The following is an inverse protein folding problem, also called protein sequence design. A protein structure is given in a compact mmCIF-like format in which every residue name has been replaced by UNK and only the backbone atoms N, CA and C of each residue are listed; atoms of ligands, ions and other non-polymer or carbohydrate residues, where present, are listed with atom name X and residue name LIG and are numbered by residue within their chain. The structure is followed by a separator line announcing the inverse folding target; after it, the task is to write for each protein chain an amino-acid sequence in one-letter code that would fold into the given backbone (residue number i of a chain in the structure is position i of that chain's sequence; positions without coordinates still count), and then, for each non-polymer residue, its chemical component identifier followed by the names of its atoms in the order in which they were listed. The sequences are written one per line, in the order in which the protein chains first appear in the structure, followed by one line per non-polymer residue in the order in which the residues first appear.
data_IF_391204262079
#
_entry.id   IF_391204262079
#
_cell.length_a   1.000
_cell.length_b   1.000
_cell.length_c   1.000
_cell.angle_alpha   90.00
_cell.angle_beta   90.00
_cell.angle_gamma   90.00
#
_symmetry.space_group_name_H-M   'P 1'
#
loop_
_entity.id
_entity.type
_entity.pdbx_description
1 polymer ?
#
# COMPACT_ATOMS: atom_id res chain seq x y z
N UNK A 1 -20.39 -31.39 -5.68
CA UNK A 1 -21.62 -31.01 -5.25
C UNK A 1 -21.34 -29.43 -4.66
N UNK A 2 -21.43 -28.42 -5.55
CA UNK A 2 -21.11 -26.84 -5.77
C UNK A 2 -21.95 -26.37 -5.52
N UNK A 3 -23.93 -26.67 -6.14
CA UNK A 3 -24.87 -25.92 -6.82
C UNK A 3 -25.86 -25.78 -5.32
N UNK A 4 -25.82 -26.66 -4.76
CA UNK A 4 -26.22 -26.14 -3.07
C UNK A 4 -26.30 -25.09 -2.16
N UNK A 5 -25.04 -24.61 -2.33
CA UNK A 5 -24.62 -23.80 -1.06
C UNK A 5 -24.42 -22.55 -1.54
N UNK A 6 -24.26 -21.89 -2.97
CA UNK A 6 -24.85 -20.87 -3.50
C UNK A 6 -26.09 -20.46 -3.10
N UNK A 7 -26.75 -21.05 -3.73
CA UNK A 7 -28.27 -21.24 -2.98
C UNK A 7 -28.64 -20.91 -2.35
N UNK A 8 -28.02 -21.45 -0.53
CA UNK A 8 -28.07 -21.25 0.34
C UNK A 8 -28.05 -19.77 0.96
N UNK A 9 -27.14 -19.27 0.65
CA UNK A 9 -26.48 -17.59 0.64
C UNK A 9 -27.78 -16.45 0.16
N UNK A 10 -27.86 -16.59 -1.02
CA UNK A 10 -28.63 -16.43 -1.70
C UNK A 10 -30.44 -16.56 -1.05
N UNK A 11 -30.90 -17.54 -0.46
CA UNK A 11 -32.10 -17.51 0.16
C UNK A 11 -31.96 -16.77 1.36
N UNK A 12 -31.13 -16.90 2.07
CA UNK A 12 -31.02 -16.31 3.51
C UNK A 12 -30.76 -14.63 3.22
N UNK A 13 -29.92 -14.23 2.30
CA UNK A 13 -30.23 -12.27 1.85
C UNK A 13 -31.83 -12.56 1.13
N UNK A 14 -32.27 -12.85 0.43
CA UNK A 14 -33.24 -12.75 0.28
C UNK A 14 -34.68 -12.92 1.25
N UNK A 15 -34.33 -13.93 2.21
CA UNK A 15 -34.88 -13.93 3.69
C UNK A 15 -35.19 -12.93 4.60
N UNK A 16 -33.52 -12.58 4.79
CA UNK A 16 -33.36 -11.39 5.55
C UNK A 16 -34.21 -9.71 4.91
N UNK A 17 -33.93 -9.73 3.96
CA UNK A 17 -34.71 -8.84 3.25
C UNK A 17 -35.72 -8.45 2.82
N UNK A 18 -36.70 -9.92 3.16
CA UNK A 18 -38.11 -10.11 2.75
C UNK A 18 -38.65 -9.85 4.47
N UNK A 19 -37.89 -10.31 5.57
CA UNK A 19 -38.34 -9.86 7.01
C UNK A 19 -37.82 -9.06 7.48
N UNK A 20 -36.95 -7.93 6.44
CA UNK A 20 -37.10 -6.23 7.43
C UNK A 20 -38.34 -5.73 6.91
N UNK A 21 -38.98 -4.92 8.10
CA UNK A 21 -39.88 -4.05 8.04
C UNK A 21 -39.49 -2.83 7.42
N UNK A 22 -40.20 -1.74 6.07
CA UNK A 22 -39.82 -0.52 5.51
C UNK A 22 -38.90 0.29 6.69
N UNK A 23 -39.61 -0.14 7.50
CA UNK A 23 -38.99 1.29 8.89
C UNK A 23 -37.82 0.83 9.08
N UNK A 24 -37.84 -0.78 9.19
CA UNK A 24 -36.24 -1.06 9.86
C UNK A 24 -35.15 -0.86 8.36
N UNK A 25 -35.84 -1.34 7.02
CA UNK A 25 -34.84 -0.78 5.47
C UNK A 25 -34.63 0.99 6.05
N UNK A 26 -35.34 1.64 6.05
CA UNK A 26 -35.12 3.29 6.09
C UNK A 26 -34.17 3.24 7.16
N UNK A 27 -33.84 3.00 8.43
CA UNK A 27 -33.30 2.86 9.46
C UNK A 27 -31.59 2.25 9.32
N UNK A 28 -31.81 1.51 8.46
CA UNK A 28 -30.15 0.86 8.29
C UNK A 28 -29.67 1.58 7.20
N UNK A 29 -30.49 2.38 5.82
CA UNK A 29 -29.84 3.21 5.21
C UNK A 29 -28.97 4.78 6.43
N UNK A 30 -29.23 5.48 6.64
CA UNK A 30 -29.22 5.92 7.70
C UNK A 30 -28.12 5.68 8.62
N UNK A 31 -28.17 4.25 9.52
CA UNK A 31 -27.46 3.91 10.13
C UNK A 31 -25.90 3.55 9.65
N UNK A 32 -25.50 2.69 8.55
CA UNK A 32 -24.69 2.49 7.83
C UNK A 32 -23.63 3.54 7.39
N UNK A 33 -24.29 5.01 7.24
CA UNK A 33 -23.75 6.26 7.33
C UNK A 33 -22.34 6.18 9.01
N UNK A 34 -23.05 5.83 9.51
CA UNK A 34 -22.47 6.44 11.21
C UNK A 34 -21.72 5.08 11.46
N UNK A 35 -20.11 5.25 12.00
CA UNK A 35 -19.05 4.40 12.35
C UNK A 35 -20.18 3.58 13.49
N UNK A 36 -19.75 2.59 14.19
CA UNK A 36 -20.24 1.34 15.07
C UNK A 36 -19.93 2.24 16.40
N UNK A 37 -18.65 2.67 16.48
CA UNK A 37 -18.25 3.33 17.59
C UNK A 37 -18.84 4.94 17.77
N UNK A 38 -19.15 5.07 17.16
CA UNK A 38 -19.75 6.88 17.24
C UNK A 38 -21.62 6.14 18.43
N UNK A 39 -21.85 5.39 17.61
CA UNK A 39 -23.29 4.82 18.10
C UNK A 39 -22.90 4.48 19.46
N UNK A 40 -22.32 3.86 19.62
CA UNK A 40 -21.92 3.03 21.19
C UNK A 40 -21.55 4.57 21.78
N UNK A 41 -20.50 5.45 21.77
CA UNK A 41 -20.30 6.34 22.27
C UNK A 41 -21.71 7.08 23.37
N UNK A 42 -22.77 7.24 21.97
CA UNK A 42 -24.08 7.72 22.58
C UNK A 42 -24.52 7.19 23.25
N UNK A 43 -24.53 5.67 23.16
CA UNK A 43 -25.09 4.96 24.34
C UNK A 43 -24.97 4.63 25.53
N UNK A 44 -23.64 5.26 25.62
CA UNK A 44 -22.81 4.99 26.88
C UNK A 44 -23.09 5.95 27.47
N UNK A 45 -22.97 7.67 26.57
CA UNK A 45 -23.35 8.59 27.46
C UNK A 45 -24.46 8.57 27.70
N UNK A 46 -25.89 7.88 26.93
CA UNK A 46 -27.27 8.24 27.87
C UNK A 46 -27.21 7.02 28.87
N UNK A 47 -26.33 6.27 28.76
CA UNK A 47 -27.07 4.88 30.08
C UNK A 47 -25.78 5.48 31.15
N UNK A 48 -24.73 6.30 30.83
CA UNK A 48 -23.75 6.83 31.99
C UNK A 48 -24.86 8.46 32.57
N UNK A 49 -25.66 9.11 32.47
CA UNK A 49 -26.68 10.06 32.38
C UNK A 49 -27.51 8.97 33.42
N UNK A 50 -28.09 8.31 32.71
CA UNK A 50 -29.40 7.20 33.79
C UNK A 50 -28.64 6.29 35.43
N UNK A 51 -27.08 6.88 35.20
CA UNK A 51 -26.43 5.32 36.20
C UNK A 51 -26.58 3.96 35.71
N UNK A 52 -26.63 3.38 34.65
CA UNK A 52 -27.15 2.44 34.28
C UNK A 52 -25.85 2.03 33.26
N UNK A 53 -24.86 2.06 33.18
CA UNK A 53 -23.70 2.16 32.36
C UNK A 53 -23.32 0.35 31.99
N UNK A 54 -22.96 -0.01 31.03
CA UNK A 54 -23.34 -1.30 30.92
C UNK A 54 -21.39 -1.22 30.31
N UNK A 55 -21.16 -2.37 30.51
CA UNK A 55 -19.44 -2.69 29.76
C UNK A 55 -19.66 -2.82 28.09
N UNK A 56 -19.47 -2.17 27.37
CA UNK A 56 -19.43 -1.90 26.03
C UNK A 56 -18.24 -2.32 25.81
N UNK A 57 -17.03 -2.19 26.43
CA UNK A 57 -15.52 -2.80 25.74
C UNK A 57 -15.06 -4.08 25.60
N UNK A 58 -16.43 -5.05 26.53
CA UNK A 58 -16.41 -6.55 25.94
C UNK A 58 -16.91 -7.03 24.81
N UNK A 59 -17.87 -5.71 23.87
CA UNK A 59 -17.74 -6.35 22.70
C UNK A 59 -17.21 -5.83 21.58
N UNK A 60 -15.84 -5.55 21.77
CA UNK A 60 -14.85 -4.96 21.34
C UNK A 60 -14.23 -5.94 19.66
N UNK A 61 -14.14 -7.27 20.76
CA UNK A 61 -13.99 -8.38 19.88
C UNK A 61 -15.11 -9.13 18.75
N UNK A 62 -16.18 -8.56 19.02
CA UNK A 62 -17.13 -8.65 18.12
C UNK A 62 -17.33 -7.81 17.08
N UNK A 63 -16.93 -6.72 17.10
CA UNK A 63 -17.05 -5.76 16.20
C UNK A 63 -16.10 -5.48 15.57
N UNK A 64 -14.97 -6.12 16.06
CA UNK A 64 -13.54 -6.60 14.63
C UNK A 64 -13.92 -7.35 14.21
N UNK A 65 -14.48 -8.39 14.60
CA UNK A 65 -15.23 -9.85 13.42
C UNK A 65 -15.99 -9.26 12.70
N UNK A 66 -16.85 -8.20 13.34
CA UNK A 66 -17.97 -7.90 12.09
C UNK A 66 -17.30 -7.22 10.60
N UNK A 67 -16.39 -5.69 11.23
CA UNK A 67 -15.34 -5.68 10.33
C UNK A 67 -14.89 -6.84 9.27
N UNK A 68 -14.00 -6.97 9.95
CA UNK A 68 -13.76 -8.44 8.76
C UNK A 68 -14.84 -9.40 7.92
N UNK A 69 -15.83 -9.73 8.73
CA UNK A 69 -17.04 -10.06 8.06
C UNK A 69 -17.07 -9.01 6.57
N UNK A 70 -17.27 -8.11 6.72
CA UNK A 70 -17.86 -6.61 5.93
C UNK A 70 -16.79 -7.14 4.73
N UNK A 71 -15.42 -6.88 5.23
CA UNK A 71 -14.62 -6.79 4.23
C UNK A 71 -14.83 -7.92 3.08
N UNK A 72 -14.53 -9.22 3.64
CA UNK A 72 -14.71 -10.77 3.46
C UNK A 72 -15.98 -10.41 2.50
N UNK A 73 -16.82 -10.35 2.52
CA UNK A 73 -18.50 -10.16 2.18
C UNK A 73 -17.88 -9.06 0.76
N UNK A 74 -18.12 -7.72 1.13
CA UNK A 74 -17.43 -6.96 0.18
C UNK A 74 -16.36 -7.35 -1.13
N UNK A 75 -15.52 -8.56 -0.64
CA UNK A 75 -14.53 -8.98 -1.88
C UNK A 75 -14.66 -9.64 -2.33
N UNK A 76 -15.18 -11.07 -1.85
CA UNK A 76 -15.74 -12.31 -2.16
C UNK A 76 -17.21 -12.03 -2.67
N UNK A 77 -18.43 -11.93 -2.37
CA UNK A 77 -19.73 -11.81 -2.96
C UNK A 77 -20.00 -10.95 -3.29
N UNK A 78 -19.16 -9.66 -3.41
CA UNK A 78 -19.94 -8.31 -4.44
C UNK A 78 -21.10 -8.12 -4.37
N UNK A 79 -21.49 -7.97 -2.68
CA UNK A 79 -22.99 -7.19 -2.61
C UNK A 79 -22.30 -6.07 -1.66
N UNK A 80 -23.41 -5.26 -2.31
CA UNK A 80 -22.79 -3.75 -2.34
C UNK A 80 -23.71 -3.20 -1.20
N UNK A 81 -24.80 -3.72 -0.73
CA UNK A 81 -25.74 -3.27 0.43
C UNK A 81 -25.40 -4.07 1.78
N UNK A 82 -23.87 -4.57 1.32
CA UNK A 82 -23.33 -5.49 3.00
C UNK A 82 -23.17 -4.39 4.37
N UNK A 83 -22.78 -3.07 4.13
CA UNK A 83 -22.67 -2.61 5.24
C UNK A 83 -23.65 -2.36 6.16
N UNK A 84 -24.79 -2.59 5.20
CA UNK A 84 -26.06 -1.76 6.06
C UNK A 84 -26.96 -3.20 6.56
N UNK A 85 -26.56 -4.17 6.16
CA UNK A 85 -26.92 -5.59 7.04
C UNK A 85 -25.98 -6.19 7.75
N UNK A 86 -24.79 -6.29 7.69
CA UNK A 86 -24.19 -6.11 8.98
C UNK A 86 -24.24 -4.92 10.23
N UNK A 87 -24.11 -3.83 10.06
CA UNK A 87 -24.34 -3.13 10.88
C UNK A 87 -25.70 -2.49 11.55
N UNK A 88 -26.75 -1.96 10.33
CA UNK A 88 -28.32 -1.99 10.40
C UNK A 88 -28.26 -2.63 11.76
N UNK A 89 -28.36 -4.06 11.67
CA UNK A 89 -29.23 -4.67 12.72
C UNK A 89 -28.88 -4.28 14.42
N UNK A 90 -27.15 -4.12 14.43
CA UNK A 90 -26.74 -4.56 15.38
C UNK A 90 -26.59 -2.93 15.86
N UNK A 91 -26.58 -1.78 15.34
CA UNK A 91 -27.29 -1.00 15.78
C UNK A 91 -28.37 -0.52 16.15
N UNK A 92 -29.37 -1.11 15.54
CA UNK A 92 -30.80 -0.91 16.02
C UNK A 92 -30.99 -1.95 17.31
N UNK A 93 -30.92 -3.43 17.56
CA UNK A 93 -30.67 -3.86 18.52
C UNK A 93 -30.09 -3.09 19.88
N UNK A 94 -29.21 -2.84 19.75
CA UNK A 94 -27.88 -1.95 20.74
C UNK A 94 -28.83 -0.63 21.52
N UNK A 95 -29.58 0.09 20.27
CA UNK A 95 -30.37 1.30 20.47
C UNK A 95 -31.55 0.83 21.40
N UNK A 96 -32.65 -0.16 20.77
CA UNK A 96 -33.67 -0.61 21.65
C UNK A 96 -33.53 -1.32 23.26
N UNK A 97 -32.25 -2.14 23.26
CA UNK A 97 -31.94 -1.94 24.15
C UNK A 97 -31.25 -1.35 25.28
N UNK A 98 -31.05 0.14 24.94
CA UNK A 98 -30.55 0.83 25.97
C UNK A 98 -32.20 1.13 26.88
N UNK A 99 -33.39 0.78 26.19
CA UNK A 99 -34.23 1.14 26.93
C UNK A 99 -34.89 0.43 28.55
N UNK A 100 -33.49 -0.84 28.65
CA UNK A 100 -33.59 -1.26 29.58
C UNK A 100 -32.57 -2.27 29.96
N UNK A 101 -31.66 -2.17 31.20
CA UNK A 101 -30.47 -2.77 31.46
C UNK A 101 -30.28 -4.18 31.18
N UNK A 102 -31.22 -4.76 31.49
CA UNK A 102 -30.79 -6.49 31.86
C UNK A 102 -31.04 -6.82 30.52
N UNK A 103 -31.76 -6.50 29.53
CA UNK A 103 -31.88 -6.47 27.50
C UNK A 103 -30.51 -5.84 27.28
N UNK A 104 -30.33 -5.01 27.80
CA UNK A 104 -28.57 -4.26 27.08
C UNK A 104 -27.55 -5.61 27.94
N UNK A 105 -27.69 -5.82 28.68
CA UNK A 105 -26.24 -6.83 29.33
C UNK A 105 -26.27 -7.96 28.80
N UNK A 106 -27.61 -8.95 28.67
CA UNK A 106 -27.93 -9.82 27.92
C UNK A 106 -27.54 -10.04 26.56
N UNK A 107 -27.82 -8.94 25.68
CA UNK A 107 -27.15 -8.63 24.23
C UNK A 107 -25.87 -8.51 24.24
N UNK A 108 -24.88 -7.79 25.19
CA UNK A 108 -23.63 -7.61 24.86
C UNK A 108 -22.85 -9.12 25.34
N UNK A 109 -24.13 -9.96 26.39
CA UNK A 109 -22.75 -11.42 26.33
C UNK A 109 -23.15 -12.00 24.97
N UNK A 110 -24.52 -11.85 24.47
CA UNK A 110 -24.58 -13.15 23.26
C UNK A 110 -23.59 -12.06 21.91
N UNK A 111 -23.68 -11.55 22.09
CA UNK A 111 -22.59 -10.55 21.14
C UNK A 111 -20.96 -10.85 21.76
N UNK A 112 -20.33 -10.97 22.92
CA UNK A 112 -19.49 -11.59 23.04
C UNK A 112 -19.17 -13.19 22.32
N UNK A 113 -20.22 -13.84 22.85
CA UNK A 113 -20.46 -15.40 22.21
C UNK A 113 -20.37 -15.25 20.46
N UNK A 114 -20.53 -14.54 20.33
CA UNK A 114 -21.16 -14.62 18.60
C UNK A 114 -19.29 -13.78 18.32
N UNK A 115 -18.58 -13.27 18.71
CA UNK A 115 -17.47 -12.36 18.32
C UNK A 115 -16.78 -13.82 18.96
N UNK A 116 -16.72 -14.35 19.61
CA UNK A 116 -15.73 -15.61 19.87
C UNK A 116 -15.86 -16.56 18.67
N UNK A 117 -17.26 -17.30 18.21
CA UNK A 117 -17.36 -17.73 17.47
C UNK A 117 -17.02 -17.56 16.06
N UNK A 118 -16.42 -16.12 15.90
CA UNK A 118 -15.73 -15.12 14.26
C UNK A 118 -14.36 -15.15 14.55
N UNK A 119 -13.82 -15.21 15.48
CA UNK A 119 -12.52 -15.36 15.63
C UNK A 119 -11.81 -15.75 14.61
N UNK A 120 -10.39 -15.08 14.22
CA UNK A 120 -9.66 -15.67 13.37
C UNK A 120 -9.99 -15.23 11.98
N UNK A 121 -11.33 -14.86 11.81
CA UNK A 121 -11.68 -15.00 10.52
C UNK A 121 -10.68 -13.78 8.90
N UNK A 122 -9.73 -12.58 9.82
CA UNK A 122 -8.70 -12.20 9.45
C UNK A 122 -7.50 -12.86 8.37
N UNK A 123 -7.05 -14.38 8.98
CA UNK A 123 -6.01 -15.21 8.55
C UNK A 123 -6.33 -15.51 7.57
N UNK A 124 -7.91 -15.75 6.73
CA UNK A 124 -8.14 -16.51 6.24
C UNK A 124 -8.05 -16.06 4.96
N UNK A 125 -8.21 -14.32 4.59
CA UNK A 125 -8.43 -13.38 3.39
C UNK A 125 -7.33 -14.06 2.40
N UNK A 126 -6.47 -14.15 2.62
CA UNK A 126 -5.29 -14.54 1.54
C UNK A 126 -5.69 -15.87 1.00
N UNK A 127 -5.91 -16.58 1.75
CA UNK A 127 -6.36 -18.27 1.12
C UNK A 127 -8.08 -17.93 0.66
N UNK A 128 -8.91 -17.72 0.66
CA UNK A 128 -9.69 -17.23 0.20
C UNK A 128 -9.87 -17.03 -0.87
N UNK A 129 -8.88 -16.63 -1.17
CA UNK A 129 -8.85 -15.49 -3.02
C UNK A 129 -8.55 -16.82 -4.04
N UNK A 130 -8.06 -18.06 -3.24
CA UNK A 130 -7.28 -19.04 -4.30
C UNK A 130 -8.08 -20.48 -4.44
N UNK A 131 -8.84 -20.57 -3.63
CA UNK A 131 -9.34 -21.80 -2.82
C UNK A 131 -11.10 -21.72 -3.10
N UNK A 132 -11.53 -21.85 -4.02
CA UNK A 132 -13.35 -22.08 -3.91
C UNK A 132 -14.06 -22.82 -3.08
N UNK A 133 -13.83 -23.75 -2.52
CA UNK A 133 -14.12 -24.20 -1.00
C UNK A 133 -14.58 -23.20 -0.11
N UNK A 134 -13.65 -22.60 0.31
CA UNK A 134 -13.33 -21.90 1.02
C UNK A 134 -14.55 -20.37 1.13
N UNK A 135 -14.48 -20.06 -0.66
CA UNK A 135 -16.25 -19.32 -0.50
C UNK A 135 -16.86 -19.70 0.00
N UNK A 136 -17.38 -20.95 -0.45
CA UNK A 136 -18.86 -21.61 0.34
C UNK A 136 -19.08 -21.58 1.68
N UNK A 137 -18.09 -21.86 2.05
CA UNK A 137 -17.51 -21.88 3.55
C UNK A 137 -18.09 -20.35 3.73
N UNK A 138 -17.42 -19.24 3.66
CA UNK A 138 -17.72 -17.58 4.03
C UNK A 138 -19.41 -17.18 3.73
N UNK A 139 -20.16 -17.74 2.23
CA UNK A 139 -21.24 -18.11 2.25
C UNK A 139 -22.20 -18.59 2.90
N UNK A 140 -21.53 -19.52 3.71
CA UNK A 140 -22.35 -20.04 4.63
C UNK A 140 -22.25 -19.37 5.93
N UNK A 141 -20.96 -18.88 6.46
CA UNK A 141 -20.88 -17.85 7.91
C UNK A 141 -21.51 -16.98 7.39
N UNK A 142 -21.93 -16.17 6.06
CA UNK A 142 -22.47 -14.73 6.37
C UNK A 142 -23.91 -14.93 6.46
N UNK A 143 -24.65 -16.10 5.61
CA UNK A 143 -26.30 -16.97 6.19
C UNK A 143 -26.28 -17.08 7.12
N UNK A 144 -25.51 -17.38 8.45
CA UNK A 144 -25.46 -18.00 9.84
C UNK A 144 -25.48 -16.28 10.57
N UNK A 145 -24.88 -15.82 10.19
CA UNK A 145 -25.02 -13.88 10.27
C UNK A 145 -25.96 -13.13 10.43
N UNK A 146 -26.68 -13.20 9.26
CA UNK A 146 -28.14 -12.95 9.01
C UNK A 146 -28.96 -13.66 9.20
N UNK A 147 -28.94 -14.46 9.87
CA UNK A 147 -30.30 -15.25 10.50
C UNK A 147 -30.08 -15.06 12.08
N UNK A 148 -29.03 -14.85 12.57
CA UNK A 148 -28.68 -14.36 13.65
C UNK A 148 -28.99 -12.57 13.77
N UNK A 149 -28.93 -12.46 12.95
CA UNK A 149 -29.60 -10.54 13.02
C UNK A 149 -30.91 -10.80 12.87
N UNK A 150 -32.04 -11.71 11.92
CA UNK A 150 -33.02 -11.99 12.44
C UNK A 150 -33.79 -12.23 13.54
N UNK A 151 -33.29 -13.23 14.47
CA UNK A 151 -33.43 -13.50 15.75
C UNK A 151 -32.97 -12.75 16.67
N UNK A 152 -32.53 -11.62 16.71
CA UNK A 152 -32.08 -10.57 17.41
C UNK A 152 -33.40 -9.21 17.49
N UNK A 153 -33.25 -9.39 15.83
CA UNK A 153 -34.42 -8.08 15.45
C UNK A 153 -35.92 -8.60 15.66
N UNK A 154 -36.38 -9.92 15.45
CA UNK A 154 -37.76 -10.63 16.05
C UNK A 154 -37.61 -9.83 17.61
N UNK A 155 -37.16 -10.45 18.42
CA UNK A 155 -36.95 -10.26 20.14
C UNK A 155 -37.61 -8.68 20.38
N UNK A 156 -37.26 -7.90 19.51
CA UNK A 156 -36.98 -6.53 19.84
C UNK A 156 -38.21 -5.71 19.20
N UNK A 157 -38.87 -6.33 17.75
CA UNK A 157 -40.12 -5.92 17.47
C UNK A 157 -41.22 -6.58 17.48
N UNK A 158 -41.31 -7.38 18.43
CA UNK A 158 -42.70 -7.65 19.52
C UNK A 158 -43.10 -6.71 20.32
N UNK A 159 -44.29 -6.21 19.73
CA UNK A 159 -45.33 -5.52 21.19
C UNK A 159 -44.55 -6.29 22.54
N UNK A 160 -44.50 -5.46 23.01
CA UNK A 160 -44.85 -5.16 24.96
C UNK A 160 -43.40 -6.49 25.40
N UNK A 161 -42.15 -5.92 24.31
CA UNK A 161 -41.10 -7.25 24.24
C UNK A 161 -40.78 -6.77 25.81
N UNK A 162 -40.49 -5.99 26.54
CA UNK A 162 -40.13 -5.45 28.14
C UNK A 162 -40.53 -6.39 28.93
N UNK A 163 -42.33 -6.88 29.11
CA UNK A 163 -42.76 -7.12 29.80
C UNK A 163 -42.65 -8.90 29.28
N UNK A 164 -42.63 -8.86 28.17
CA UNK A 164 -42.49 -10.52 27.74
C UNK A 164 -40.55 -11.05 27.35
N UNK A 165 -39.78 -9.67 27.90
CA UNK A 165 -38.84 -10.45 27.49
C UNK A 165 -38.10 -11.83 28.15
N UNK A 166 -38.02 -12.45 29.49
CA UNK A 166 -37.88 -13.23 29.84
C UNK A 166 -38.05 -14.28 28.83
N UNK A 167 -39.53 -14.78 28.48
CA UNK A 167 -39.82 -15.47 28.05
C UNK A 167 -39.39 -15.60 26.17
N UNK A 168 -39.37 -14.28 25.46
CA UNK A 168 -38.78 -14.01 24.20
C UNK A 168 -37.46 -14.29 24.16
N UNK A 169 -36.48 -14.01 25.13
CA UNK A 169 -34.79 -14.35 25.17
C UNK A 169 -34.82 -15.67 25.48
N UNK A 170 -35.56 -16.79 26.60
CA UNK A 170 -35.49 -17.36 26.64
C UNK A 170 -35.87 -18.62 25.06
N UNK A 171 -36.51 -18.23 24.09
CA UNK A 171 -36.42 -18.72 22.51
C UNK A 171 -35.67 -18.52 22.03
N UNK A 172 -35.60 -17.07 21.89
CA UNK A 172 -34.01 -16.68 21.26
C UNK A 172 -32.78 -17.42 20.90
N UNK A 173 -32.55 -17.48 22.63
CA UNK A 173 -31.32 -18.41 23.23
C UNK A 173 -31.76 -19.67 22.45
N UNK A 174 -32.31 -20.06 22.34
CA UNK A 174 -32.74 -21.25 21.65
C UNK A 174 -32.98 -21.67 20.25
N UNK A 175 -33.33 -20.79 19.89
CA UNK A 175 -33.02 -20.14 18.42
C UNK A 175 -31.52 -20.02 17.97
N UNK A 176 -31.01 -19.36 18.70
CA UNK A 176 -29.11 -18.63 18.13
C UNK A 176 -28.09 -19.88 18.73
N UNK A 177 -28.69 -20.80 19.29
CA UNK A 177 -27.38 -21.94 19.64
C UNK A 177 -27.09 -22.63 18.97
N UNK A 178 -28.03 -23.42 17.87
CA UNK A 178 -27.07 -23.72 16.94
C UNK A 178 -26.99 -23.30 15.19
N UNK A 179 -27.16 -21.90 15.72
CA UNK A 179 -26.24 -21.14 14.64
C UNK A 179 -24.73 -20.33 15.48
N UNK A 180 -24.62 -20.25 16.43
CA UNK A 180 -23.23 -20.27 17.38
C UNK A 180 -22.46 -21.50 17.23
N UNK A 181 -23.24 -23.09 17.35
CA UNK A 181 -22.72 -24.12 17.43
C UNK A 181 -22.08 -24.28 15.59
N UNK A 182 -22.43 -24.15 14.77
CA UNK A 182 -22.63 -24.17 13.55
C UNK A 182 -21.37 -22.90 12.89
N UNK A 183 -21.07 -21.49 13.48
CA UNK A 183 -19.89 -20.40 13.31
C UNK A 183 -18.94 -21.48 13.69
N UNK A 184 -19.05 -21.84 15.15
CA UNK A 184 -17.77 -22.53 15.80
C UNK A 184 -17.29 -23.60 15.22
N UNK A 185 -18.07 -24.77 14.80
CA UNK A 185 -17.62 -25.64 13.57
C UNK A 185 -17.05 -25.00 12.36
N UNK A 186 -17.05 -24.09 11.74
CA UNK A 186 -16.63 -23.56 10.58
C UNK A 186 -15.27 -23.02 10.87
N UNK A 187 -15.32 -21.99 12.34
CA UNK A 187 -13.72 -21.95 12.56
C UNK A 187 -13.17 -22.69 12.84
N UNK A 188 -13.38 -23.44 13.58
CA UNK A 188 -12.15 -24.88 13.54
C UNK A 188 -12.29 -25.32 12.37
N UNK A 189 -12.97 -25.77 11.09
CA UNK A 189 -12.43 -26.26 10.47
C UNK A 189 -11.40 -25.23 9.68
N UNK A 190 -11.82 -23.82 9.55
CA UNK A 190 -10.75 -23.15 9.20
C UNK A 190 -9.53 -22.93 9.63
N UNK A 191 -9.81 -23.04 10.98
CA UNK A 191 -8.12 -23.52 12.36
C UNK A 191 -7.61 -24.26 11.95
N UNK A 192 -7.93 -25.66 10.82
CA UNK A 192 -7.00 -26.35 10.72
C UNK A 192 -5.84 -26.38 10.85
N UNK A 193 -4.61 -26.80 11.42
CA UNK A 193 -3.34 -26.71 11.50
C UNK A 193 -2.70 -26.78 9.92
N UNK A 194 -3.59 -28.15 8.95
CA UNK A 194 -3.06 -27.61 7.54
C UNK A 194 -3.54 -26.72 6.83
N UNK A 195 -4.77 -26.37 6.80
CA UNK A 195 -4.74 -25.24 6.24
C UNK A 195 -3.97 -24.38 6.52
N UNK A 196 -4.13 -23.90 8.53
CA UNK A 196 -3.17 -22.65 8.55
C UNK A 196 -1.74 -22.72 8.07
N UNK A 197 -0.90 -23.58 8.12
CA UNK A 197 0.02 -23.97 7.59
C UNK A 197 0.12 -23.88 6.54
N UNK A 198 -0.70 -24.44 5.16
CA UNK A 198 -1.08 -23.63 4.28
C UNK A 198 -0.78 -22.49 3.82
N UNK A 199 -1.60 -21.47 4.59
CA UNK A 199 -2.06 -20.39 4.52
C UNK A 199 -0.99 -19.40 4.47
N UNK A 200 -0.11 -19.78 5.47
CA UNK A 200 1.33 -19.57 5.98
C UNK A 200 2.42 -19.19 4.43
N UNK A 201 2.23 -20.46 4.20
CA UNK A 201 3.33 -20.84 3.22
C UNK A 201 2.70 -20.14 1.77
N UNK A 202 1.50 -20.49 1.31
CA UNK A 202 0.88 -18.81 0.13
C UNK A 202 1.35 -17.88 0.68
N UNK A 203 1.19 -16.82 1.98
CA UNK A 203 1.55 -16.10 1.65
C UNK A 203 2.98 -15.71 2.13
N UNK A 204 3.82 -16.51 2.22
CA UNK A 204 5.62 -16.42 2.28
C UNK A 204 5.77 -16.35 0.97
N UNK A 205 5.14 -17.93 -0.20
CA UNK A 205 5.32 -17.48 -1.24
C UNK A 205 4.97 -16.01 -2.06
N UNK A 206 3.52 -15.83 -2.17
CA UNK A 206 3.04 -14.72 -2.64
C UNK A 206 3.96 -13.41 -2.30
N UNK A 207 4.80 -12.76 -1.15
CA UNK A 207 5.17 -12.80 -0.70
C UNK A 207 6.93 -12.58 -1.66
N UNK A 208 7.23 -13.54 -1.36
CA UNK A 208 8.74 -13.52 -2.11
C UNK A 208 8.65 -13.37 -3.73
N UNK A 209 7.59 -13.61 -4.44
CA UNK A 209 7.15 -13.67 -5.78
C UNK A 209 7.43 -11.95 -6.12
N UNK A 210 6.63 -11.45 -4.92
CA UNK A 210 6.60 -9.70 -5.49
C UNK A 210 7.50 -8.88 -4.74
N UNK A 211 8.34 -9.69 -3.97
CA UNK A 211 9.89 -9.21 -3.78
C UNK A 211 10.80 -9.43 -5.17
N UNK A 212 10.61 -10.33 -5.67
CA UNK A 212 11.61 -11.03 -6.84
C UNK A 212 11.43 -9.94 -8.01
N UNK A 213 9.99 -9.32 -8.63
CA UNK A 213 9.53 -9.16 -9.23
C UNK A 213 10.28 -7.40 -9.30
N UNK A 214 10.00 -7.26 -7.58
CA UNK A 214 10.74 -5.86 -7.81
C UNK A 214 11.95 -5.69 -7.73
N UNK A 215 13.41 -6.92 -7.75
CA UNK A 215 14.18 -6.75 -8.21
C UNK A 215 14.55 -6.83 -9.26
N UNK A 216 13.79 -7.51 -10.03
CA UNK A 216 14.24 -7.67 -11.64
C UNK A 216 13.69 -6.50 -11.96
N UNK A 217 12.76 -5.64 -11.95
CA UNK A 217 12.49 -4.15 -12.22
C UNK A 217 13.57 -3.31 -12.02
N UNK A 218 14.06 -3.05 -10.61
CA UNK A 218 15.03 -1.98 -10.60
C UNK A 218 16.10 -2.62 -11.56
N UNK A 219 16.53 -3.85 -11.36
CA UNK A 219 17.71 -4.44 -12.42
C UNK A 219 17.40 -4.02 -13.72
N UNK A 220 16.66 -4.18 -14.76
CA UNK A 220 16.46 -3.91 -15.70
C UNK A 220 16.48 -1.98 -15.88
N UNK A 221 15.58 -0.90 -14.93
CA UNK A 221 16.06 0.27 -14.01
C UNK A 221 17.87 0.44 -14.69
N UNK A 222 18.54 0.01 -13.61
CA UNK A 222 19.86 -0.30 -13.69
C UNK A 222 20.39 -0.27 -15.05
N UNK A 223 20.40 -1.28 -16.31
CA UNK A 223 20.69 -1.67 -17.23
C UNK A 223 20.00 -0.83 -18.21
N UNK A 224 19.06 -0.09 -17.88
CA UNK A 224 18.91 0.83 -18.80
C UNK A 224 19.25 2.61 -18.78
N UNK A 225 20.14 2.54 -17.87
CA UNK A 225 20.78 3.67 -17.16
C UNK A 225 21.78 3.62 -17.85
N UNK A 226 22.21 2.23 -17.43
CA UNK A 226 24.25 2.26 -18.00
C UNK A 226 24.00 1.97 -19.64
N UNK A 227 22.98 1.60 -20.10
CA UNK A 227 23.01 1.72 -21.60
C UNK A 227 22.94 3.48 -22.13
N UNK A 228 21.54 3.89 -21.18
CA UNK A 228 22.17 5.30 -21.61
C UNK A 228 23.31 6.14 -21.57
N UNK A 229 23.52 5.64 -20.59
CA UNK A 229 25.41 6.51 -20.60
C UNK A 229 25.86 6.09 -21.12
N UNK A 230 26.01 5.06 -21.57
CA UNK A 230 26.99 4.58 -22.56
C UNK A 230 26.94 5.28 -23.98
N UNK A 231 25.55 5.05 -24.74
CA UNK A 231 25.20 5.83 -25.30
C UNK A 231 25.30 7.29 -25.42
N UNK A 232 25.25 8.25 -24.39
CA UNK A 232 25.85 9.47 -24.25
C UNK A 232 27.09 9.87 -24.29
N UNK A 233 28.00 8.79 -23.95
CA UNK A 233 29.46 8.96 -24.19
C UNK A 233 29.99 8.47 -24.93
N UNK A 234 29.41 7.48 -26.09
CA UNK A 234 29.71 7.27 -27.17
C UNK A 234 29.05 8.51 -28.32
N UNK A 235 28.32 9.13 -28.51
CA UNK A 235 28.20 10.18 -29.16
C UNK A 235 29.06 11.48 -28.66
N UNK A 236 29.13 11.97 -27.26
CA UNK A 236 29.97 12.84 -26.93
C UNK A 236 31.57 12.24 -27.73
N UNK A 237 31.74 11.63 -27.90
CA UNK A 237 33.08 10.89 -28.41
C UNK A 237 33.37 10.90 -30.08
N UNK A 238 32.18 10.54 -30.70
CA UNK A 238 32.26 11.10 -32.04
C UNK A 238 31.46 12.13 -32.28
N UNK A 239 31.31 12.72 -31.52
CA UNK A 239 31.00 14.28 -31.97
C UNK A 239 32.20 15.44 -31.77
N UNK A 240 33.18 15.29 -30.17
CA UNK A 240 34.41 15.86 -30.12
C UNK A 240 35.56 15.51 -31.33
N UNK A 241 35.58 13.93 -32.19
CA UNK A 241 36.14 13.62 -33.31
C UNK A 241 35.97 14.00 -34.54
N UNK A 242 34.31 14.56 -34.67
CA UNK A 242 33.89 15.26 -35.40
C UNK A 242 34.75 16.98 -35.72
N UNK A 243 34.52 17.42 -34.63
CA UNK A 243 34.80 18.73 -34.42
C UNK A 243 36.47 18.57 -34.46
N UNK A 244 37.04 17.88 -33.56
CA UNK A 244 38.51 17.97 -34.28
C UNK A 244 39.34 17.91 -35.93
N UNK A 245 38.55 17.08 -36.46
CA UNK A 245 38.53 16.51 -37.59
C UNK A 245 38.18 17.97 -38.58
N UNK A 246 36.99 18.74 -38.45
CA UNK A 246 36.60 20.07 -39.11
C UNK A 246 37.92 21.01 -38.43
N UNK A 247 37.91 21.26 -37.87
CA UNK A 247 39.38 22.24 -36.88
C UNK A 247 40.68 21.72 -37.27
N UNK A 248 41.07 20.69 -37.75
CA UNK A 248 42.41 20.49 -37.97
C UNK A 248 42.20 20.21 -39.93
N UNK A 249 41.11 20.02 -40.31
CA UNK A 249 40.95 20.58 -41.45
C UNK A 249 40.85 22.01 -42.30
N UNK A 250 40.25 22.88 -41.34
CA UNK A 250 40.44 24.37 -41.49
C UNK A 250 41.89 24.57 -41.18
N UNK A 251 42.83 23.98 -40.03
CA UNK A 251 43.86 24.09 -39.94
C UNK A 251 44.58 24.51 -41.04
N UNK A 252 44.90 23.22 -41.52
CA UNK A 252 45.81 22.45 -42.53
C UNK A 252 45.36 22.75 -43.51
N UNK A 253 44.42 23.62 -43.92
CA UNK A 253 43.78 23.75 -45.17
C UNK A 253 45.07 25.01 -46.06
N UNK A 254 45.78 24.08 -46.78
CA UNK A 254 47.12 24.74 -47.24
C UNK A 254 46.63 25.99 -48.46
N UNK A 255 45.68 25.85 -48.96
CA UNK A 255 44.68 26.35 -49.80
C UNK A 255 44.53 27.78 -49.25
N UNK A 256 44.16 27.87 -47.91
CA UNK A 256 43.99 29.16 -47.02
C UNK A 256 45.33 30.03 -46.56
N UNK A 257 46.33 29.35 -46.95
CA UNK A 257 47.71 29.85 -46.70
C UNK A 257 47.62 30.96 -47.65
N UNK A 258 47.32 31.83 -47.94
CA UNK A 258 47.80 32.75 -49.13
C UNK A 258 49.35 32.93 -49.05
N UNK A 259 50.62 32.56 -50.62
CA UNK A 259 51.36 32.61 -50.33
C UNK A 259 51.82 34.20 -49.79
N UNK A 260 51.69 34.57 -48.93
CA UNK A 260 52.49 35.75 -48.15
C UNK A 260 54.19 35.28 -49.02
N UNK A 261 54.74 35.91 -49.61
CA UNK A 261 56.63 35.89 -50.40
C UNK A 261 56.75 36.84 -49.02
N UNK A 262 57.25 35.95 -47.68
CA UNK A 262 58.40 36.42 -46.96
C UNK A 262 59.21 35.96 -46.50
N UNK A 263 59.41 35.02 -47.27
CA UNK A 263 60.97 34.46 -47.78
C UNK A 263 62.14 34.79 -48.47
N UNK A 264 61.37 36.18 -49.33
CA UNK A 264 62.42 36.82 -49.92
C UNK A 264 62.36 38.18 -49.31
N UNK A 265 62.40 38.75 -48.59
CA UNK A 265 62.90 40.11 -47.95
C UNK A 265 64.73 40.19 -47.37
N UNK A 266 65.03 40.48 -48.36
CA UNK A 266 66.77 40.72 -48.21
C UNK A 266 66.75 41.97 -47.22
N UNK A 267 66.02 42.28 -46.13
CA UNK A 267 65.84 43.45 -45.27
C UNK A 267 66.55 43.38 -44.21
N UNK A 268 67.44 43.92 -43.94
CA UNK A 268 68.26 44.37 -42.78
C UNK A 268 69.00 42.80 -41.70
N UNK A 269 69.70 42.34 -42.13
CA UNK A 269 71.16 41.77 -41.76
C UNK A 269 71.78 42.96 -41.31
N UNK A 270 71.43 44.03 -40.40
CA UNK A 270 72.84 44.88 -40.25
C UNK A 270 73.80 43.97 -39.55
N UNK A 271 74.86 44.42 -39.75
CA UNK A 271 76.00 43.23 -39.34
C UNK A 271 76.30 43.38 -37.35
N UNK A 272 75.05 44.51 -37.02
CA UNK A 272 75.54 44.59 -35.76
C UNK A 272 73.84 43.86 -35.00
N UNK A 273 73.21 43.56 -35.70
CA UNK A 273 72.02 42.49 -35.70
C UNK A 273 72.27 41.65 -34.35
N UNK A 274 72.09 41.92 -32.97
CA UNK A 274 72.25 40.35 -32.04
C UNK A 274 73.37 41.49 -31.23
N UNK A 275 73.92 42.43 -31.27
CA UNK A 275 75.24 42.83 -30.78
C UNK A 275 74.69 43.35 -29.01
N UNK A 276 73.57 43.64 -29.29
CA UNK A 276 72.79 43.89 -28.06
C UNK A 276 73.24 43.37 -27.06
N UNK A 277 72.82 41.90 -27.57
CA UNK A 277 73.46 40.89 -26.12
C UNK A 277 73.97 40.57 -25.20
N UNK A 278 74.98 41.52 -26.12
CA UNK A 278 77.04 41.70 -25.52
C UNK A 278 76.87 42.77 -24.41
N UNK A 279 75.72 43.31 -24.46
CA UNK A 279 75.50 44.94 -24.03
C UNK A 279 74.73 44.69 -22.68
N UNK A 280 73.74 43.45 -22.53
CA UNK A 280 72.87 43.08 -21.48
C UNK A 280 73.10 42.98 -20.36
N UNK A 281 72.49 43.35 -19.28
CA UNK A 281 73.49 43.66 -17.97
C UNK A 281 73.50 41.74 -17.26
N UNK A 282 72.39 41.31 -17.54
CA UNK A 282 72.26 39.78 -17.70
C UNK A 282 73.61 38.79 -18.50
N UNK A 283 73.94 39.12 -19.28
CA UNK A 283 74.78 38.85 -20.08
C UNK A 283 75.99 38.87 -19.24
N UNK A 284 76.88 39.73 -19.11
CA UNK A 284 77.78 40.82 -18.34
C UNK A 284 78.00 40.43 -16.69
N UNK A 285 76.80 40.09 -16.48
CA UNK A 285 77.42 39.07 -15.16
C UNK A 285 77.16 37.53 -15.16
N UNK A 286 76.87 36.92 -16.59
CA UNK A 286 77.39 35.94 -16.79
C UNK A 286 78.72 35.71 -16.77
N UNK A 287 79.22 36.69 -18.09
CA UNK A 287 80.68 36.71 -18.77
C UNK A 287 81.74 36.93 -17.16
N UNK A 288 81.03 37.79 -15.91
CA UNK A 288 82.47 38.39 -15.22
C UNK A 288 82.46 37.45 -13.80
N UNK A 289 81.11 36.38 -13.86
CA UNK A 289 81.54 35.10 -12.91
C UNK A 289 81.78 34.24 -12.95
N UNK A 290 83.20 33.77 -12.83
CA UNK A 290 83.69 32.37 -12.01
C UNK A 290 83.10 31.71 -11.14
N UNK A 291 81.98 31.68 -11.03
CA UNK A 291 81.40 31.18 -9.89
C UNK A 291 80.60 29.88 -9.89
N UNK A 292 80.77 28.79 -9.35
CA UNK A 292 80.03 27.38 -9.94
C UNK A 292 78.69 26.62 -9.70
N UNK A 293 78.03 28.25 -9.38
CA UNK A 293 76.64 28.17 -9.46
C UNK A 293 75.58 28.30 -10.58
N UNK A 294 76.28 29.53 -11.12
CA UNK A 294 75.48 30.04 -12.43
C UNK A 294 76.14 30.20 -13.50
N UNK A 295 76.50 28.72 -14.69
CA UNK A 295 77.17 28.69 -15.73
C UNK A 295 76.03 28.33 -16.49
N UNK A 296 75.37 28.51 -16.56
CA UNK A 296 73.82 28.38 -17.85
C UNK A 296 73.31 29.55 -17.91
N UNK A 297 73.29 30.18 -18.90
CA UNK A 297 72.09 31.36 -19.37
C UNK A 297 71.23 30.84 -20.52
N UNK A 298 69.77 31.01 -19.96
CA UNK A 298 68.68 30.97 -20.44
C UNK A 298 68.11 32.06 -21.46
N UNK A 299 68.64 31.98 -22.71
CA UNK A 299 67.58 33.05 -24.04
C UNK A 299 66.52 32.37 -24.42
N UNK A 300 65.65 33.16 -24.57
CA UNK A 300 64.16 32.96 -24.93
C UNK A 300 63.49 33.67 -25.47
N UNK A 301 63.14 33.82 -27.17
CA UNK A 301 62.79 34.62 -28.41
C UNK A 301 62.72 33.73 -29.48
N UNK A 302 61.62 34.79 -30.54
CA UNK A 302 61.30 33.76 -31.72
C UNK A 302 62.31 33.83 -32.24
N UNK A 303 62.81 32.48 -32.77
CA UNK A 303 63.56 32.95 -34.18
C UNK A 303 63.76 33.60 -35.33
N UNK A 304 64.94 34.75 -35.17
CA UNK A 304 64.72 35.48 -36.09
C UNK A 304 64.28 37.12 -36.31
N UNK A 305 63.90 37.32 -34.68
CA UNK A 305 63.71 38.87 -34.09
C UNK A 305 65.20 39.47 -33.96
#
# INVERSE_FOLDING_TARGET
MPSTNRQSFQRSLEQFQRELSDEQKKQFDGASLQSPNATIQDMQAKLGRDKKLCNFTRIQGFLDAMEQVEKLVTIFLNVHEVVAFVWGPIKLALMIATAWTDSMKQLLDVYVEIGEALSNLAFFHALIKRKEYLRLILEDYFSDILRFHLCVLDVFSRPNWKTFFKAAWGSFRHRIKPIIQSLKRRQEMLSDDKLQSHAILEEVRGSSSRTEGRFDGLEAELQQIRNSLASYHLKGKASQEQHMKAFLGEKLDINKFQPYNQLESPELRIASSGDWIFSHPTFQAWESEHSLQDNVLFLNGSPGA
#
